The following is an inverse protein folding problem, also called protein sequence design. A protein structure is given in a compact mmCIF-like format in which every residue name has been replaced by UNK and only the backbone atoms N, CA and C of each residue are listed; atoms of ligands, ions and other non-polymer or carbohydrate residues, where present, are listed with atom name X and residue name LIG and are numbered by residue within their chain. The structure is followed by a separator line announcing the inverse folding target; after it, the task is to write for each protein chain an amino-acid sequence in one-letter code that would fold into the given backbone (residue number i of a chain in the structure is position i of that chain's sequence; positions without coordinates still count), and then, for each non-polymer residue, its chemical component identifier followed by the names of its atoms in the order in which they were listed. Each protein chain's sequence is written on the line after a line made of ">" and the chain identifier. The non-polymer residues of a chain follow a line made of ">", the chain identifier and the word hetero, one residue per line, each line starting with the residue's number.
data_IF_881487100866
#
_entry.id   IF_881487100866
#
_cell.length_a   1.000
_cell.length_b   1.000
_cell.length_c   1.000
_cell.angle_alpha   90.00
_cell.angle_beta   90.00
_cell.angle_gamma   90.00
#
_symmetry.space_group_name_H-M   'P 1'
#
loop_
_entity.id
_entity.type
_entity.pdbx_description
1 polymer ?
#
# COMPACT_ATOMS: atom_id res chain seq x y z
N UNK A 1 17.56 -5.62 -26.06
CA UNK A 1 15.78 -5.89 -26.06
C UNK A 1 15.59 -5.66 -24.29
N UNK A 2 14.19 -5.05 -24.23
CA UNK A 2 14.13 -5.07 -23.14
C UNK A 2 13.09 -5.99 -22.59
N UNK A 3 13.80 -6.68 -21.39
CA UNK A 3 13.14 -7.27 -20.40
C UNK A 3 12.49 -6.52 -18.96
N UNK A 4 11.46 -7.25 -18.48
CA UNK A 4 10.54 -6.89 -17.53
C UNK A 4 11.32 -6.79 -16.30
N UNK A 5 11.53 -6.07 -15.32
CA UNK A 5 11.77 -6.02 -14.27
C UNK A 5 11.04 -6.85 -13.19
N UNK A 6 11.60 -7.58 -12.48
CA UNK A 6 11.39 -9.04 -11.44
C UNK A 6 11.76 -8.66 -9.92
N UNK A 7 10.51 -8.75 -9.18
CA UNK A 7 11.09 -9.29 -8.18
C UNK A 7 11.92 -9.89 -7.73
N UNK A 8 12.85 -10.20 -7.00
CA UNK A 8 14.03 -11.01 -6.61
C UNK A 8 14.06 -10.95 -5.50
N UNK A 9 13.88 -10.38 -4.38
CA UNK A 9 13.63 -10.37 -2.93
C UNK A 9 12.95 -9.01 -2.23
N UNK A 10 12.33 -9.37 -1.03
CA UNK A 10 11.71 -8.85 -0.37
C UNK A 10 11.35 -8.76 0.48
N UNK A 11 11.44 -7.44 1.75
CA UNK A 11 11.61 -7.65 2.98
C UNK A 11 10.13 -6.74 3.47
N UNK A 12 9.05 -6.96 4.69
CA UNK A 12 8.38 -6.11 5.26
C UNK A 12 9.15 -6.19 6.82
N UNK A 13 8.61 -4.60 7.04
CA UNK A 13 9.28 -4.32 8.80
C UNK A 13 7.48 -3.83 9.18
N UNK A 14 7.56 -4.36 10.30
CA UNK A 14 6.22 -3.71 11.09
C UNK A 14 6.82 -3.28 12.29
N UNK A 15 6.43 -1.60 12.73
CA UNK A 15 7.14 -1.07 13.66
C UNK A 15 8.19 -0.82 13.61
N UNK A 16 9.33 -1.12 12.80
CA UNK A 16 10.93 -1.40 12.69
C UNK A 16 11.46 -2.82 12.57
N UNK A 17 9.98 -3.83 13.21
CA UNK A 17 11.04 -5.02 13.36
C UNK A 17 10.85 -5.63 11.86
N UNK A 18 11.88 -6.57 11.69
CA UNK A 18 12.05 -6.87 10.55
C UNK A 18 11.28 -8.47 10.26
N UNK A 19 10.83 -8.85 9.16
CA UNK A 19 10.19 -10.11 9.19
C UNK A 19 10.67 -10.97 8.09
N UNK A 20 11.86 -10.77 7.87
CA UNK A 20 12.79 -11.23 7.01
C UNK A 20 13.27 -13.39 7.52
N UNK A 21 12.29 -13.63 6.23
CA UNK A 21 12.43 -15.27 6.41
C UNK A 21 11.15 -15.77 7.22
N UNK A 22 10.17 -14.48 7.96
CA UNK A 22 8.76 -14.84 7.99
C UNK A 22 7.96 -14.35 7.16
N UNK A 23 7.58 -13.43 6.81
CA UNK A 23 6.95 -12.43 5.17
C UNK A 23 6.60 -13.39 4.22
N UNK A 24 5.84 -13.93 3.80
CA UNK A 24 5.57 -15.16 2.40
C UNK A 24 5.30 -14.16 1.32
N UNK A 25 4.04 -12.91 1.43
CA UNK A 25 3.06 -12.64 0.37
C UNK A 25 3.17 -11.43 1.04
N UNK A 26 2.91 -10.14 -0.01
CA UNK A 26 2.46 -8.57 0.33
C UNK A 26 1.72 -8.23 -0.91
N UNK A 27 0.71 -8.15 -0.54
CA UNK A 27 -0.12 -7.30 -1.75
C UNK A 27 0.10 -5.83 -1.62
N UNK A 28 0.33 -5.05 -2.09
CA UNK A 28 0.32 -3.43 -2.09
C UNK A 28 -0.80 -3.07 -2.18
N UNK A 29 -1.17 -1.92 -1.95
CA UNK A 29 -2.58 -0.83 -2.33
C UNK A 29 -3.31 -0.92 -3.67
N UNK A 30 -4.06 -1.26 -4.03
CA UNK A 30 -4.43 -0.71 -5.35
C UNK A 30 -4.55 0.55 -5.40
N UNK A 31 -4.22 1.77 -6.20
CA UNK A 31 -4.53 2.55 -6.21
C UNK A 31 -5.78 2.85 -7.33
N UNK A 32 -6.83 2.74 -6.89
CA UNK A 32 -8.04 3.13 -7.11
C UNK A 32 -8.81 4.13 -7.06
N UNK A 33 -9.54 4.64 -8.36
CA UNK A 33 -10.31 6.32 -7.79
C UNK A 33 -11.79 5.68 -8.55
N UNK A 34 -12.27 6.60 -8.03
CA UNK A 34 -13.71 6.88 -7.50
C UNK A 34 -14.81 7.28 -8.88
N UNK A 35 -15.07 6.83 -9.70
CA UNK A 35 -15.43 7.53 -11.05
C UNK A 35 -17.07 7.29 -10.69
N UNK A 36 -17.71 8.73 -11.32
CA UNK A 36 -18.88 8.52 -11.26
C UNK A 36 -19.04 8.96 -13.05
N UNK A 37 -20.11 8.12 -13.94
CA UNK A 37 -20.70 8.84 -14.98
C UNK A 37 -20.99 9.88 -15.08
N UNK A 38 -20.82 10.74 -15.35
CA UNK A 38 -21.66 12.26 -15.90
C UNK A 38 -22.06 12.40 -17.34
N UNK A 39 -23.10 12.79 -17.79
CA UNK A 39 -23.49 13.39 -19.26
C UNK A 39 -24.64 14.20 -19.10
N UNK A 40 -23.77 15.56 -19.61
CA UNK A 40 -24.40 16.88 -19.58
C UNK A 40 -25.26 17.45 -20.23
N UNK A 41 -25.98 17.99 -20.57
CA UNK A 41 -26.18 18.80 -22.14
C UNK A 41 -25.37 19.35 -22.91
N UNK A 42 -25.76 18.84 -24.74
CA UNK A 42 -24.85 18.37 -25.81
C UNK A 42 -23.67 17.85 -25.54
N UNK A 43 -23.77 16.45 -24.90
CA UNK A 43 -22.78 15.73 -24.54
C UNK A 43 -23.33 14.55 -25.58
N UNK A 44 -22.74 13.72 -26.21
CA UNK A 44 -22.80 12.27 -27.09
C UNK A 44 -22.59 10.89 -26.37
N UNK A 45 -22.34 11.52 -25.73
CA UNK A 45 -21.44 10.11 -23.94
C UNK A 45 -21.46 10.75 -23.10
N UNK A 46 -21.33 9.53 -21.73
CA UNK A 46 -21.06 10.24 -20.51
C UNK A 46 -19.37 10.21 -20.60
N UNK A 47 -19.01 10.92 -19.53
CA UNK A 47 -17.48 11.07 -19.21
C UNK A 47 -17.36 10.82 -17.64
N UNK A 48 -15.79 10.11 -17.51
CA UNK A 48 -16.07 9.83 -15.83
C UNK A 48 -15.37 10.86 -15.20
N UNK A 49 -15.97 11.49 -14.33
CA UNK A 49 -15.66 12.19 -13.01
C UNK A 49 -15.03 11.52 -12.24
N UNK A 50 -13.90 12.31 -11.59
CA UNK A 50 -12.75 11.55 -10.84
C UNK A 50 -13.43 12.32 -9.34
N UNK A 51 -14.09 11.46 -8.80
CA UNK A 51 -14.42 11.88 -6.71
C UNK A 51 -13.23 11.92 -6.24
N UNK A 52 -12.11 10.89 -5.93
CA UNK A 52 -10.70 11.09 -5.34
C UNK A 52 -10.58 9.26 -5.20
N UNK A 53 -10.14 9.03 -3.81
CA UNK A 53 -9.72 7.66 -4.17
C UNK A 53 -11.19 6.80 -3.98
N UNK A 54 -10.95 5.31 -3.89
CA UNK A 54 -11.74 4.66 -3.64
C UNK A 54 -11.76 3.93 -1.99
N UNK A 55 -12.72 3.22 -1.85
CA UNK A 55 -12.78 3.11 -0.01
C UNK A 55 -11.48 2.28 -0.01
N UNK A 56 -10.99 1.50 -1.34
CA UNK A 56 -10.56 0.56 -0.59
C UNK A 56 -9.31 0.49 -1.27
N UNK A 57 -8.59 1.67 -2.11
CA UNK A 57 -8.08 2.27 -2.83
C UNK A 57 -6.14 2.04 -1.88
N UNK A 58 -6.55 2.25 -0.32
CA UNK A 58 -5.52 1.96 0.32
C UNK A 58 -5.62 0.71 1.16
N UNK A 59 -6.14 -0.28 0.78
CA UNK A 59 -6.33 -1.74 1.28
C UNK A 59 -4.45 -2.35 1.13
N UNK A 60 -4.10 -3.20 1.80
CA UNK A 60 -2.90 -3.85 1.75
C UNK A 60 -3.31 -5.40 2.76
N UNK A 61 -2.42 -6.15 1.59
CA UNK A 61 -2.31 -7.31 2.35
C UNK A 61 -1.19 -8.33 2.57
N UNK A 62 -0.57 -8.59 3.64
CA UNK A 62 0.36 -9.50 3.43
C UNK A 62 0.22 -10.97 4.25
N UNK A 63 1.28 -11.72 4.25
CA UNK A 63 1.15 -13.36 4.91
C UNK A 63 2.20 -13.81 5.46
N UNK A 64 2.04 -14.49 6.47
CA UNK A 64 3.49 -14.92 7.36
C UNK A 64 3.31 -16.21 7.39
N UNK A 65 4.36 -16.91 7.23
CA UNK A 65 4.46 -17.90 7.52
C UNK A 65 5.00 -18.51 8.78
N UNK A 66 3.67 -19.17 9.68
CA UNK A 66 3.60 -19.49 10.95
C UNK A 66 2.03 -18.57 11.61
N UNK A 67 2.67 -18.68 12.88
CA UNK A 67 1.49 -17.82 14.13
C UNK A 67 2.13 -16.38 13.82
N UNK A 68 1.19 -15.69 13.93
CA UNK A 68 1.37 -14.43 14.13
C UNK A 68 2.28 -13.84 15.37
N UNK A 69 3.44 -12.99 15.86
CA UNK A 69 3.99 -12.57 16.89
C UNK A 69 3.27 -11.63 17.52
N UNK A 70 3.48 -11.78 19.13
CA UNK A 70 2.72 -10.69 20.16
C UNK A 70 2.68 -9.56 19.42
N UNK A 71 3.88 -8.90 18.61
CA UNK A 71 3.75 -7.05 17.93
C UNK A 71 2.43 -7.05 16.94
N UNK A 72 1.76 -8.59 16.47
CA UNK A 72 1.05 -8.09 15.45
C UNK A 72 -0.47 -8.11 16.48
N UNK A 73 -0.43 -9.14 17.26
CA UNK A 73 -1.50 -8.45 18.39
C UNK A 73 -1.68 -7.10 18.85
N UNK A 74 -0.36 -6.75 20.01
CA UNK A 74 -0.46 -5.75 20.48
C UNK A 74 -1.19 -4.03 19.38
N UNK A 75 -1.06 -4.35 17.83
CA UNK A 75 -1.31 -3.28 17.29
C UNK A 75 -2.60 -3.40 16.93
N UNK A 76 -3.44 -4.83 17.19
CA UNK A 76 -4.39 -4.94 16.95
C UNK A 76 -5.84 -4.17 17.96
N UNK A 77 -6.57 -3.82 17.07
CA UNK A 77 -7.52 -2.71 17.47
C UNK A 77 -6.83 -1.19 18.32
N UNK A 78 -5.48 -0.95 17.48
CA UNK A 78 -4.74 0.32 18.08
C UNK A 78 -5.53 1.48 17.99
N UNK A 79 -5.49 2.53 18.60
CA UNK A 79 -6.21 4.07 19.11
C UNK A 79 -6.29 4.86 17.62
N UNK A 80 -4.75 4.77 16.98
CA UNK A 80 -4.81 5.64 16.50
C UNK A 80 -5.42 5.23 14.36
N UNK A 81 -5.42 6.41 13.61
CA UNK A 81 -6.25 5.87 12.32
C UNK A 81 -4.53 5.59 11.62
N UNK A 82 -3.31 5.86 12.40
CA UNK A 82 -2.24 5.68 11.48
C UNK A 82 -1.60 5.37 12.56
N UNK A 83 -1.80 3.91 13.37
CA UNK A 83 -0.73 3.48 14.35
C UNK A 83 -0.13 2.49 14.21
N UNK A 84 -0.21 1.97 13.05
CA UNK A 84 0.02 0.39 12.16
C UNK A 84 1.19 1.12 11.21
N UNK A 85 2.75 1.38 11.16
CA UNK A 85 3.65 1.50 10.51
C UNK A 85 4.17 0.37 9.99
N UNK A 86 3.81 0.33 8.48
CA UNK A 86 4.43 -0.75 7.78
C UNK A 86 5.10 -0.03 6.38
N UNK A 87 6.48 -1.11 6.19
CA UNK A 87 7.12 -0.93 5.22
C UNK A 87 7.51 -2.07 4.76
N UNK A 88 7.59 -1.94 3.35
CA UNK A 88 7.84 -2.96 2.24
C UNK A 88 8.91 -2.84 1.54
N UNK A 89 9.71 -3.26 1.44
CA UNK A 89 11.04 -3.02 0.38
C UNK A 89 11.19 -4.10 -0.16
N UNK A 90 10.96 -3.87 -1.78
CA UNK A 90 11.32 -4.85 -3.17
C UNK A 90 12.72 -4.40 -3.83
N UNK A 91 13.45 -5.38 -3.89
CA UNK A 91 14.39 -5.35 -4.73
C UNK A 91 13.91 -6.29 -6.23
N UNK A 92 13.60 -5.13 -7.15
CA UNK A 92 13.42 -5.52 -8.38
C UNK A 92 14.64 -5.62 -9.37
N UNK A 93 14.74 -6.79 -10.32
CA UNK A 93 15.93 -6.70 -11.33
C UNK A 93 15.48 -6.78 -12.64
N UNK A 94 16.08 -6.24 -13.64
CA UNK A 94 15.84 -6.80 -15.22
C UNK A 94 17.45 -7.58 -15.90
N UNK A 95 16.50 -8.90 -16.25
CA UNK A 95 17.77 -10.39 -16.36
C UNK A 95 18.50 -9.79 -17.97
N UNK A 96 18.31 -8.86 -18.49
CA UNK A 96 18.68 -8.25 -19.62
C UNK A 96 20.11 -7.59 -19.34
N UNK A 97 20.05 -6.46 -18.31
CA UNK A 97 20.67 -5.72 -18.11
C UNK A 97 21.61 -5.48 -16.47
N UNK A 98 21.10 -6.54 -15.78
CA UNK A 98 21.66 -6.96 -14.52
C UNK A 98 21.35 -5.81 -13.39
N UNK A 99 20.80 -4.66 -14.26
CA UNK A 99 20.08 -2.97 -13.31
C UNK A 99 19.50 -3.77 -11.99
N UNK A 100 19.33 -3.59 -10.94
CA UNK A 100 18.79 -3.83 -9.89
C UNK A 100 18.25 -2.22 -9.75
N UNK A 101 16.29 -2.47 -8.64
CA UNK A 101 16.13 -1.09 -9.12
C UNK A 101 15.04 -1.35 -7.51
N UNK A 102 15.40 -0.07 -6.12
CA UNK A 102 14.83 -0.56 -5.10
C UNK A 102 13.24 0.13 -4.85
N UNK A 103 12.56 -0.69 -4.85
CA UNK A 103 11.03 -0.39 -4.72
C UNK A 103 11.00 -0.36 -3.08
N UNK A 104 10.64 1.16 -2.76
CA UNK A 104 10.20 0.57 -1.10
C UNK A 104 8.77 2.08 -0.81
N UNK A 105 7.58 0.94 -0.45
CA UNK A 105 6.53 1.20 0.11
C UNK A 105 6.31 1.87 1.64
N UNK A 106 5.85 2.59 2.11
CA UNK A 106 5.68 3.05 3.41
C UNK A 106 4.16 3.86 3.57
N UNK A 107 3.58 2.98 4.58
CA UNK A 107 2.24 2.94 4.88
C UNK A 107 1.88 2.77 6.35
N UNK A 108 1.00 3.73 6.54
CA UNK A 108 0.95 3.70 8.06
C UNK A 108 -0.77 3.86 8.08
N UNK A 109 -1.36 2.62 9.11
CA UNK A 109 -3.07 2.84 8.55
C UNK A 109 -3.77 1.80 9.94
N UNK A 110 -4.63 0.91 10.31
CA UNK A 110 -4.72 0.05 10.80
C UNK A 110 -5.30 -1.30 10.19
N UNK A 111 -5.09 -2.15 11.49
CA UNK A 111 -5.56 -3.56 10.74
C UNK A 111 -6.52 -3.72 10.80
N UNK A 112 -7.32 -4.34 9.87
CA UNK A 112 -8.85 -4.78 9.65
C UNK A 112 -9.20 -6.42 9.93
N UNK A 113 -8.25 -7.28 9.65
CA UNK A 113 -8.18 -8.27 10.18
C UNK A 113 -7.16 -9.18 10.03
N UNK A 114 -7.34 -10.55 11.08
CA UNK A 114 -5.85 -11.18 11.67
C UNK A 114 -6.35 -12.43 11.13
N UNK A 115 -6.25 -13.04 10.39
CA UNK A 115 -7.18 -14.53 10.02
C UNK A 115 -5.66 -15.33 10.57
N UNK A 116 -5.74 -16.03 11.24
CA UNK A 116 -4.66 -17.44 11.22
C UNK A 116 -4.87 -18.74 10.67
N UNK A 117 -5.49 -18.82 9.92
CA UNK A 117 -5.69 -19.88 9.24
C UNK A 117 -6.12 -21.28 10.09
N UNK A 118 -5.73 -22.10 9.73
CA UNK A 118 -6.45 -23.57 10.49
C UNK A 118 -5.15 -24.41 10.76
N UNK A 119 -5.12 -24.56 11.66
CA UNK A 119 -3.98 -24.99 12.52
C UNK A 119 -4.24 -26.68 12.72
N UNK A 120 -3.36 -27.31 11.30
CA UNK A 120 -3.65 -28.43 11.41
C UNK A 120 -1.68 -29.14 11.92
N UNK A 121 -2.14 -30.40 12.54
CA UNK A 121 -0.73 -30.75 13.07
C UNK A 121 0.07 -31.44 11.88
N UNK A 122 1.13 -31.08 11.69
CA UNK A 122 2.17 -31.45 10.49
C UNK A 122 2.23 -30.79 9.28
N UNK A 123 1.28 -29.77 9.17
CA UNK A 123 0.94 -29.33 7.60
C UNK A 123 1.45 -27.69 8.24
N UNK A 124 1.89 -26.76 7.02
CA UNK A 124 2.14 -25.72 6.90
C UNK A 124 1.15 -24.66 7.59
N UNK A 125 1.69 -23.59 8.70
CA UNK A 125 0.57 -22.64 9.37
C UNK A 125 1.26 -21.39 8.53
N UNK A 126 -0.03 -20.47 8.03
CA UNK A 126 -0.12 -19.18 7.27
C UNK A 126 -1.08 -18.49 8.07
N UNK A 127 -0.37 -17.31 8.02
CA UNK A 127 -1.41 -16.21 8.93
C UNK A 127 -1.39 -15.04 7.78
N UNK A 128 -3.00 -14.36 7.77
CA UNK A 128 -3.39 -12.97 6.80
C UNK A 128 -3.38 -12.20 7.71
N UNK A 129 -2.99 -11.05 7.37
CA UNK A 129 -3.26 -9.79 8.52
C UNK A 129 -3.48 -8.42 7.02
N UNK A 130 -4.80 -7.96 7.10
CA UNK A 130 -5.26 -7.25 6.38
C UNK A 130 -5.22 -5.97 7.00
N UNK A 131 -4.62 -4.52 6.17
CA UNK A 131 -4.65 -3.44 6.83
C UNK A 131 -5.15 -2.64 5.80
N UNK A 132 -6.10 -1.34 6.67
CA UNK A 132 -6.71 -0.35 5.88
C UNK A 132 -5.51 0.60 6.54
N UNK A 133 -4.90 1.41 4.97
CA UNK A 133 -4.38 2.68 5.22
C UNK A 133 -4.48 3.71 4.81
N UNK A 134 -4.33 4.93 5.15
CA UNK A 134 -4.73 6.01 5.61
C UNK A 134 -3.14 6.69 4.76
N UNK A 135 -2.07 6.69 5.28
CA UNK A 135 -0.80 7.04 4.36
C UNK A 135 0.00 5.70 3.68
N UNK A 136 0.32 6.61 2.47
CA UNK A 136 0.85 5.75 1.36
C UNK A 136 1.82 6.42 0.52
N UNK A 137 3.27 5.86 0.67
CA UNK A 137 3.98 6.69 -0.06
C UNK A 137 5.37 5.36 -0.78
N UNK A 138 5.31 5.45 -2.59
CA UNK A 138 6.08 4.80 -3.09
C UNK A 138 7.47 5.31 -3.78
N UNK A 139 8.54 5.04 -3.19
CA UNK A 139 9.97 5.42 -3.81
C UNK A 139 10.01 4.58 -4.47
N UNK A 140 10.91 4.79 -5.58
CA UNK A 140 11.87 4.17 -6.40
C UNK A 140 12.94 4.88 -7.06
N UNK A 141 14.24 3.89 -6.45
CA UNK A 141 15.33 4.30 -6.55
C UNK A 141 15.92 5.72 -6.22
N UNK A 142 15.12 5.78 -4.59
CA UNK A 142 14.89 6.77 -4.13
C UNK A 142 14.44 8.23 -4.40
N UNK A 143 13.62 8.45 -5.32
CA UNK A 143 13.01 9.16 -5.75
C UNK A 143 11.66 8.34 -5.56
N UNK A 144 10.66 9.54 -4.92
CA UNK A 144 9.20 9.72 -4.65
C UNK A 144 8.60 9.94 -6.21
N UNK A 145 7.74 8.64 -6.09
CA UNK A 145 7.19 8.74 -7.17
C UNK A 145 5.33 8.84 -6.47
N UNK A 146 4.92 8.91 -5.87
CA UNK A 146 3.53 8.82 -5.48
C UNK A 146 3.13 8.70 -3.94
N UNK A 147 3.06 9.89 -2.79
CA UNK A 147 2.46 10.12 -1.59
C UNK A 147 0.98 10.70 -1.74
N UNK A 148 0.27 10.00 -0.68
CA UNK A 148 -0.95 10.16 -0.35
C UNK A 148 -1.41 9.64 1.17
N UNK A 149 -1.65 10.97 1.69
CA UNK A 149 -2.24 11.13 2.69
C UNK A 149 -3.34 11.47 2.86
N UNK A 150 -4.35 10.62 3.04
CA UNK A 150 -6.10 11.14 3.14
C UNK A 150 -6.67 11.94 4.44
N UNK A 151 -5.30 12.29 5.37
CA UNK A 151 -5.60 12.87 6.87
C UNK A 151 -5.25 14.45 6.05
N UNK A 152 -4.43 14.72 5.99
CA UNK A 152 -3.44 15.95 5.41
C UNK A 152 -4.08 16.38 3.64
N UNK A 153 -5.04 15.77 3.15
CA UNK A 153 -5.25 15.93 1.92
C UNK A 153 -4.05 15.81 1.26
N UNK A 154 -3.29 14.80 0.86
CA UNK A 154 -2.13 15.40 0.12
C UNK A 154 -2.14 14.15 -1.08
N UNK A 155 -2.45 14.73 -1.85
CA UNK A 155 -1.85 13.52 -3.17
C UNK A 155 -0.99 14.06 -4.09
N UNK A 156 0.51 13.18 -3.99
CA UNK A 156 1.22 13.79 -4.74
C UNK A 156 1.71 12.72 -5.94
N UNK A 157 1.61 13.40 -7.29
CA UNK A 157 2.25 12.14 -8.10
C UNK A 157 3.08 12.79 -8.64
N UNK A 158 3.98 12.19 -8.87
CA UNK A 158 6.07 12.85 -9.57
C UNK A 158 6.09 14.31 -9.11
N UNK A 159 5.83 14.41 -7.88
CA UNK A 159 5.93 15.83 -7.44
C UNK A 159 5.25 16.86 -7.42
N UNK A 160 3.91 16.53 -7.93
CA UNK A 160 3.37 17.47 -8.08
C UNK A 160 1.82 17.57 -7.20
N UNK A 161 1.31 18.29 -6.61
CA UNK A 161 0.59 18.02 -5.19
C UNK A 161 -1.03 18.30 -6.02
N UNK A 162 -2.39 17.29 -6.41
CA UNK A 162 -3.08 17.61 -6.80
C UNK A 162 -4.39 18.07 -6.37
N UNK A 163 -4.05 18.19 -4.83
CA UNK A 163 -4.93 18.58 -3.66
C UNK A 163 -4.29 20.25 -3.52
N UNK A 164 -2.91 20.56 -3.40
CA UNK A 164 -3.03 21.94 -3.00
C UNK A 164 -3.85 23.20 -3.21
N UNK A 165 -4.43 23.50 -4.72
CA UNK A 165 -5.43 24.29 -5.09
C UNK A 165 -6.47 24.01 -4.31
N UNK A 166 -7.06 22.58 -4.09
CA UNK A 166 -7.88 22.12 -3.16
C UNK A 166 -8.64 22.74 -1.68
N UNK A 167 -7.21 22.25 -0.76
CA UNK A 167 -6.81 23.06 -0.12
C UNK A 167 -7.02 24.33 0.26
N UNK A 168 -6.49 25.03 -0.83
CA UNK A 168 -6.63 26.58 -0.91
C UNK A 168 -7.53 27.24 -0.73
N UNK A 169 -8.93 26.40 -1.66
CA UNK A 169 -10.03 26.70 -1.57
C UNK A 169 -11.09 26.54 -1.23
N UNK A 170 -10.65 25.58 0.21
CA UNK A 170 -11.12 25.27 1.85
C UNK A 170 -10.62 25.69 2.46
N UNK A 171 -9.48 26.94 2.82
CA UNK A 171 -9.30 27.62 4.00
C UNK A 171 -8.03 26.39 4.59
N UNK A 172 -7.29 25.80 4.01
CA UNK A 172 -6.01 24.79 4.36
C UNK A 172 -4.85 25.25 4.25
#
# INVERSE_FOLDING_TARGET
>A
MAMPRKLKLMNVFLNGYSYQGVAKSVTLPKLTRKLENYRGAGMNGSAPVDLGLDDDALSMEWSLGGFPDSVIWELYAATGVDAVPIRFAGSYQRDDTGETVAVEVVMRGRQKEIDTGEGKQGEDTESKISVVCTYFRLTMDGKELVEIDTINMIEKVNGVDRLEQHRRNIGL
#
